data_IF_696471879163
#
_entry.id   IF_696471879163
#
_cell.length_a   1.000
_cell.length_b   1.000
_cell.length_c   1.000
_cell.angle_alpha   90.00
_cell.angle_beta   90.00
_cell.angle_gamma   90.00
#
_symmetry.space_group_name_H-M   'P 1'
#
loop_
_entity.id
_entity.type
_entity.pdbx_description
1 polymer ?
#
# COMPACT_ATOMS: atom_id res chain seq x y z
N UNK A 1 -22.74 -20.27 -15.66
CA UNK A 1 -22.38 -19.71 -14.40
C UNK A 1 -23.57 -20.08 -13.61
N UNK A 2 -23.86 -20.96 -12.58
CA UNK A 2 -25.30 -20.95 -11.95
C UNK A 2 -25.18 -19.46 -11.13
N UNK A 3 -26.79 -19.17 -10.82
CA UNK A 3 -27.16 -18.00 -10.17
C UNK A 3 -26.44 -18.19 -8.17
N UNK A 4 -26.54 -19.48 -7.92
CA UNK A 4 -26.15 -19.92 -6.31
C UNK A 4 -24.69 -19.07 -6.72
N UNK A 5 -24.08 -20.06 -7.32
CA UNK A 5 -22.49 -19.44 -7.60
C UNK A 5 -22.26 -18.18 -7.50
N UNK A 6 -22.95 -17.58 -8.24
CA UNK A 6 -22.81 -15.83 -7.91
C UNK A 6 -22.95 -14.98 -6.96
N UNK A 7 -24.22 -15.87 -6.09
CA UNK A 7 -24.63 -15.11 -5.15
C UNK A 7 -23.13 -15.70 -3.92
N UNK A 8 -22.74 -16.46 -4.05
CA UNK A 8 -21.93 -16.87 -2.81
C UNK A 8 -20.59 -15.70 -2.89
N UNK A 9 -20.08 -16.02 -4.56
CA UNK A 9 -19.10 -14.93 -4.52
C UNK A 9 -19.56 -13.78 -4.36
N UNK A 10 -20.47 -13.42 -4.42
CA UNK A 10 -20.92 -11.62 -4.19
C UNK A 10 -20.87 -11.62 -2.81
N UNK A 11 -21.63 -12.53 -2.16
CA UNK A 11 -21.33 -12.46 -0.17
C UNK A 11 -19.64 -12.51 0.12
N UNK A 12 -18.88 -13.49 -0.63
CA UNK A 12 -17.28 -13.85 -0.48
C UNK A 12 -16.45 -12.12 -0.48
N UNK A 13 -16.89 -11.53 -1.59
CA UNK A 13 -16.61 -10.40 -2.32
C UNK A 13 -17.02 -9.51 -1.38
N UNK A 14 -18.48 -9.08 -0.89
CA UNK A 14 -18.88 -8.24 0.22
C UNK A 14 -17.91 -8.44 1.36
N UNK A 15 -17.80 -9.40 2.20
CA UNK A 15 -17.58 -9.96 3.43
C UNK A 15 -15.86 -9.77 3.45
N UNK A 16 -15.58 -9.45 1.96
CA UNK A 16 -13.53 -9.40 1.71
C UNK A 16 -13.49 -7.90 1.98
N UNK A 17 -14.93 -7.15 1.39
CA UNK A 17 -14.41 -5.63 1.19
C UNK A 17 -14.79 -5.44 2.30
N UNK A 18 -15.60 -6.03 3.22
CA UNK A 18 -16.02 -5.58 4.75
C UNK A 18 -15.00 -5.55 5.81
N UNK A 19 -13.92 -6.53 5.60
CA UNK A 19 -12.50 -7.07 5.98
C UNK A 19 -11.81 -6.26 5.36
N UNK A 20 -11.30 -5.73 4.30
CA UNK A 20 -10.68 -5.01 3.68
C UNK A 20 -10.81 -3.27 4.19
N UNK A 21 -12.51 -3.12 4.15
CA UNK A 21 -12.90 -1.91 4.89
C UNK A 21 -12.30 -1.76 5.94
N UNK A 22 -12.27 -2.35 7.18
CA UNK A 22 -12.03 -2.29 8.37
C UNK A 22 -10.38 -2.23 8.60
N UNK A 23 -10.09 -3.57 7.52
CA UNK A 23 -8.11 -2.74 7.54
C UNK A 23 -8.24 -1.75 6.86
N UNK A 24 -8.78 -1.52 5.93
CA UNK A 24 -8.32 0.02 5.55
C UNK A 24 -8.17 1.34 6.73
N UNK A 25 -9.72 0.91 7.79
CA UNK A 25 -9.42 1.91 9.10
C UNK A 25 -8.45 1.69 9.58
N UNK A 26 -7.60 0.11 9.32
CA UNK A 26 -6.66 -0.35 10.74
C UNK A 26 -6.05 -0.34 9.85
N UNK A 27 -5.21 -0.38 9.13
CA UNK A 27 -4.06 -0.76 8.28
C UNK A 27 -2.76 0.36 8.22
N UNK A 28 -2.99 0.52 9.57
CA UNK A 28 -1.36 1.25 10.14
C UNK A 28 -1.34 -0.32 10.45
N UNK A 29 -0.12 -0.89 10.02
CA UNK A 29 0.61 -2.10 9.62
C UNK A 29 1.46 -2.49 11.07
N UNK A 30 1.43 -1.17 11.67
CA UNK A 30 1.79 -1.27 13.30
C UNK A 30 0.48 -1.78 14.32
N UNK A 31 -0.63 -1.74 13.83
CA UNK A 31 -2.10 -2.44 14.40
C UNK A 31 -1.50 -3.33 14.35
N UNK A 32 -1.39 -4.25 12.96
CA UNK A 32 -1.41 -5.40 12.77
C UNK A 32 -0.50 -6.73 13.85
N UNK A 33 0.66 -5.77 13.67
CA UNK A 33 1.67 -6.67 14.64
C UNK A 33 1.04 -6.07 16.50
N UNK A 34 0.69 -5.29 16.64
CA UNK A 34 0.53 -4.54 18.00
C UNK A 34 -1.24 -5.34 18.64
N UNK A 35 -1.89 -5.77 17.52
CA UNK A 35 -2.91 -6.48 17.64
C UNK A 35 -2.69 -8.16 17.21
N UNK A 36 -1.63 -8.72 17.53
CA UNK A 36 -1.62 -9.78 16.98
C UNK A 36 -2.82 -10.73 18.17
N UNK A 37 -2.82 -10.32 19.03
CA UNK A 37 -3.99 -10.26 20.32
C UNK A 37 -5.57 -10.40 20.25
N UNK A 38 -5.72 -8.93 19.01
CA UNK A 38 -7.40 -9.10 18.14
C UNK A 38 -7.45 -9.70 17.10
N UNK A 39 -6.40 -10.28 16.44
CA UNK A 39 -6.22 -10.85 15.56
C UNK A 39 -6.67 -11.90 15.80
N UNK A 40 -5.97 -12.84 16.96
CA UNK A 40 -6.75 -13.85 17.31
C UNK A 40 -7.67 -14.43 17.68
N UNK A 41 -8.48 -12.78 18.55
CA UNK A 41 -9.78 -12.58 19.05
C UNK A 41 -10.74 -13.23 17.41
N UNK A 42 -10.38 -13.15 16.90
CA UNK A 42 -11.04 -12.90 15.14
C UNK A 42 -11.22 -13.97 14.64
N UNK A 43 -9.91 -14.95 14.68
CA UNK A 43 -9.74 -16.02 14.34
C UNK A 43 -8.58 -15.99 12.93
N UNK A 44 -8.17 -14.77 12.64
CA UNK A 44 -6.84 -15.11 11.86
C UNK A 44 -5.85 -15.39 12.60
N UNK A 45 -5.85 -16.52 12.39
CA UNK A 45 -4.38 -17.22 13.24
C UNK A 45 -3.12 -16.72 11.79
N UNK A 46 -1.95 -16.04 12.59
CA UNK A 46 -0.69 -15.70 11.70
C UNK A 46 -0.60 -15.40 10.60
N UNK A 47 0.34 -14.09 10.62
CA UNK A 47 0.57 -12.98 9.65
C UNK A 47 0.78 -13.65 8.22
N UNK A 48 1.28 -15.09 8.24
CA UNK A 48 1.27 -15.92 6.70
C UNK A 48 -0.19 -16.45 6.61
N UNK A 49 -0.95 -16.39 7.37
CA UNK A 49 -2.66 -16.75 6.98
C UNK A 49 -3.07 -15.09 6.33
N UNK A 50 -2.43 -14.24 6.97
CA UNK A 50 -3.14 -12.98 6.12
C UNK A 50 -2.54 -12.77 4.97
N UNK A 51 -1.15 -13.11 4.74
CA UNK A 51 -0.60 -13.31 3.57
C UNK A 51 -1.16 -13.82 2.57
N UNK A 52 -1.32 -15.17 2.97
CA UNK A 52 -2.28 -16.19 2.19
C UNK A 52 -3.71 -15.88 1.61
N UNK A 53 -4.25 -15.36 2.90
CA UNK A 53 -5.66 -14.30 2.46
C UNK A 53 -6.07 -13.54 1.15
N UNK A 54 -5.10 -12.66 1.47
CA UNK A 54 -4.78 -11.45 1.19
C UNK A 54 -4.42 -11.65 -0.31
N UNK A 55 -3.60 -12.84 -0.84
CA UNK A 55 -3.21 -13.53 -2.34
C UNK A 55 -4.66 -13.86 -2.98
N UNK A 56 -5.16 -14.68 -2.26
CA UNK A 56 -6.01 -15.63 -2.48
C UNK A 56 -7.16 -14.17 -3.38
N UNK A 57 -7.50 -13.27 -2.51
CA UNK A 57 -8.45 -12.08 -2.80
C UNK A 57 -7.48 -11.54 -4.17
N UNK A 58 -6.20 -10.95 -3.97
CA UNK A 58 -5.47 -10.49 -5.10
C UNK A 58 -6.00 -11.19 -6.41
N UNK A 59 -5.59 -12.78 -6.53
CA UNK A 59 -6.13 -13.41 -7.21
C UNK A 59 -7.38 -12.97 -7.75
N UNK A 60 -8.28 -13.32 -6.93
CA UNK A 60 -10.17 -13.44 -7.41
C UNK A 60 -10.37 -11.79 -7.88
N UNK A 61 -9.58 -10.50 -7.42
CA UNK A 61 -9.57 -9.32 -8.01
C UNK A 61 -9.41 -9.41 -9.35
N UNK A 62 -7.64 -9.96 -9.27
CA UNK A 62 -7.19 -9.74 -11.00
C UNK A 62 -8.35 -10.59 -11.58
N UNK A 63 -8.91 -11.56 -11.95
CA UNK A 63 -9.71 -12.40 -12.29
C UNK A 63 -11.01 -11.83 -12.98
N UNK A 64 -11.80 -11.02 -11.94
CA UNK A 64 -12.45 -10.10 -12.29
C UNK A 64 -12.18 -8.82 -12.46
N UNK A 65 -10.72 -8.41 -13.01
CA UNK A 65 -10.52 -7.56 -14.28
C UNK A 65 -10.96 -7.53 -14.94
N UNK A 66 -11.09 -8.70 -15.77
CA UNK A 66 -11.50 -8.69 -17.29
C UNK A 66 -13.01 -8.16 -17.59
N UNK A 67 -12.82 -7.15 -18.08
CA UNK A 67 -14.21 -6.14 -18.68
C UNK A 67 -14.31 -5.01 -17.75
N UNK A 68 -15.15 -3.94 -18.09
CA UNK A 68 -15.44 -2.68 -17.74
C UNK A 68 -15.50 -2.33 -16.06
N UNK A 69 -14.53 -3.07 -15.77
CA UNK A 69 -15.30 -3.02 -14.06
C UNK A 69 -14.95 -2.15 -13.13
N UNK A 70 -15.99 -2.05 -12.88
CA UNK A 70 -16.38 -1.28 -11.28
C UNK A 70 -14.99 -0.80 -10.44
N UNK A 71 -15.04 0.68 -9.94
CA UNK A 71 -13.69 1.73 -9.72
C UNK A 71 -13.41 0.58 -8.42
N UNK A 72 -14.29 -0.15 -7.39
CA UNK A 72 -14.22 -0.67 -6.12
C UNK A 72 -13.31 -1.81 -6.38
N UNK A 73 -13.16 -2.66 -7.27
CA UNK A 73 -12.62 -3.87 -7.62
C UNK A 73 -11.03 -3.25 -8.02
N UNK A 74 -11.29 -2.18 -9.09
CA UNK A 74 -9.86 -1.75 -8.97
C UNK A 74 -9.03 -1.59 -7.86
N UNK A 75 -9.15 -0.45 -6.88
CA UNK A 75 -9.00 -0.52 -5.70
C UNK A 75 -8.85 -1.52 -4.60
N UNK A 76 -9.96 -2.10 -4.53
CA UNK A 76 -9.55 -3.17 -4.05
C UNK A 76 -8.11 -4.04 -4.34
N UNK A 77 -7.69 -4.22 -5.62
CA UNK A 77 -6.46 -4.87 -6.33
C UNK A 77 -5.55 -3.78 -5.61
N UNK A 78 -5.34 -2.60 -5.88
CA UNK A 78 -4.26 -2.05 -5.95
C UNK A 78 -3.92 -1.81 -4.14
N UNK A 79 -4.74 -1.72 -3.15
CA UNK A 79 -4.96 -1.85 -1.86
C UNK A 79 -4.21 -3.19 -1.40
N UNK A 80 -5.05 -4.25 -1.83
CA UNK A 80 -3.91 -5.70 -1.29
C UNK A 80 -2.48 -5.40 -2.42
N UNK A 81 -2.43 -5.03 -2.73
CA UNK A 81 -1.04 -4.76 -3.16
C UNK A 81 -0.40 -4.03 -2.66
N UNK A 82 -0.85 -2.67 -2.22
CA UNK A 82 -0.09 -2.34 -1.11
C UNK A 82 -0.08 -2.80 0.38
N UNK A 83 -1.02 -3.58 0.39
CA UNK A 83 -0.89 -4.44 1.81
C UNK A 83 0.19 -5.24 2.03
N UNK A 84 0.15 -6.36 0.59
CA UNK A 84 1.13 -7.16 0.85
C UNK A 84 2.50 -6.81 0.42
N UNK A 85 2.53 -5.74 -0.35
CA UNK A 85 4.26 -5.10 -0.18
C UNK A 85 4.65 -4.63 1.55
N UNK A 86 3.33 -3.67 2.23
CA UNK A 86 4.15 -3.56 3.37
C UNK A 86 4.44 -4.59 4.39
N UNK A 87 3.44 -5.92 4.22
CA UNK A 87 3.75 -7.06 4.87
C UNK A 87 5.25 -7.32 4.50
N UNK A 88 5.55 -7.44 3.29
CA UNK A 88 6.89 -7.92 2.82
C UNK A 88 7.99 -7.21 3.23
N UNK A 89 7.92 -5.76 3.18
CA UNK A 89 8.92 -5.08 3.38
C UNK A 89 9.23 -5.07 5.34
N UNK A 90 7.97 -5.31 6.11
CA UNK A 90 8.65 -5.27 7.37
C UNK A 90 8.91 -6.84 7.85
N UNK A 91 8.86 -8.10 6.76
CA UNK A 91 9.62 -9.13 7.11
C UNK A 91 11.01 -8.87 6.24
N UNK A 92 11.38 -7.49 5.84
CA UNK A 92 12.55 -7.24 5.19
C UNK A 92 12.75 -8.56 3.98
N UNK A 93 11.93 -8.92 3.40
CA UNK A 93 11.47 -9.46 2.05
C UNK A 93 11.31 -8.55 0.85
N UNK A 94 12.74 -7.87 0.59
CA UNK A 94 12.35 -6.69 -0.67
C UNK A 94 11.98 -7.29 -1.78
N UNK A 95 12.49 -8.55 -2.12
CA UNK A 95 12.16 -9.30 -3.87
C UNK A 95 10.44 -9.07 -3.78
N UNK A 96 9.70 -10.02 -2.87
CA UNK A 96 8.25 -9.62 -2.81
C UNK A 96 7.50 -8.06 -2.69
N UNK A 97 7.98 -7.38 -1.81
CA UNK A 97 7.89 -5.88 -2.00
C UNK A 97 8.04 -5.28 -2.92
N UNK A 98 8.89 -5.19 -3.78
CA UNK A 98 9.10 -4.99 -5.26
C UNK A 98 8.16 -5.57 -6.04
N UNK A 99 7.80 -6.74 -6.17
CA UNK A 99 6.78 -7.30 -6.93
C UNK A 99 5.40 -7.62 -6.67
N UNK A 100 5.34 -7.01 -5.06
CA UNK A 100 3.51 -6.39 -5.08
C UNK A 100 3.49 -4.98 -5.52
N UNK A 101 4.57 -4.20 -5.40
CA UNK A 101 4.39 -2.44 -5.71
C UNK A 101 4.20 -2.54 -7.22
N UNK A 102 5.17 -3.67 -8.22
CA UNK A 102 5.09 -3.56 -9.40
C UNK A 102 3.92 -4.09 -10.18
N UNK A 103 2.66 -4.82 -9.43
CA UNK A 103 1.56 -5.14 -9.63
C UNK A 103 0.65 -3.87 -9.73
N UNK A 104 0.73 -2.94 -8.92
CA UNK A 104 -0.23 -1.90 -8.73
C UNK A 104 -0.21 -1.60 -9.85
N UNK A 105 -1.73 -1.22 -10.49
CA UNK A 105 -2.14 -0.66 -11.52
C UNK A 105 -2.54 0.51 -12.23
N UNK A 106 -2.43 1.56 -13.21
CA UNK A 106 -2.03 2.48 -13.28
C UNK A 106 -1.87 3.65 -11.98
N UNK A 107 -0.38 3.99 -12.37
CA UNK A 107 0.43 4.01 -11.53
C UNK A 107 -0.17 6.05 -11.08
N UNK A 108 -0.75 6.82 -12.05
CA UNK A 108 -0.94 7.76 -12.42
C UNK A 108 -1.95 8.30 -11.43
N UNK A 109 -3.17 6.72 -10.73
CA UNK A 109 -4.22 7.11 -10.01
C UNK A 109 -3.80 6.92 -8.87
N UNK A 110 -2.44 6.11 -8.26
CA UNK A 110 -2.03 5.74 -7.14
C UNK A 110 -0.29 5.94 -6.87
N UNK A 111 -0.27 7.23 -6.78
CA UNK A 111 0.86 7.76 -6.33
C UNK A 111 1.73 7.43 -5.08
N UNK A 112 1.29 6.71 -4.04
CA UNK A 112 1.98 5.36 -3.36
C UNK A 112 2.80 4.71 -3.63
N UNK A 113 2.35 4.49 -5.17
CA UNK A 113 3.52 3.17 -5.26
C UNK A 113 4.85 4.58 -5.32
N UNK A 114 4.73 5.32 -6.26
CA UNK A 114 5.95 6.55 -6.96
C UNK A 114 6.22 6.89 -5.50
N UNK A 115 6.03 7.05 -4.60
CA UNK A 115 6.36 8.12 -3.69
C UNK A 115 6.88 7.03 -2.72
N UNK A 116 6.34 5.46 -2.18
CA UNK A 116 7.17 4.53 -1.69
C UNK A 116 8.74 4.22 -2.37
N UNK A 117 8.51 3.98 -3.63
CA UNK A 117 9.84 3.61 -4.32
C UNK A 117 10.93 4.74 -4.96
N UNK A 118 10.22 5.64 -4.91
CA UNK A 118 11.30 6.90 -4.98
C UNK A 118 11.98 7.24 -3.53
N UNK A 119 11.54 7.08 -2.08
CA UNK A 119 12.13 6.89 -0.96
C UNK A 119 12.94 5.83 -1.06
N UNK A 120 12.22 4.26 -1.02
CA UNK A 120 13.15 2.99 -1.16
C UNK A 120 14.35 3.36 -1.99
N UNK A 121 14.63 3.66 -3.19
CA UNK A 121 15.83 3.66 -4.00
C UNK A 121 16.71 4.86 -3.58
N UNK A 122 16.14 5.56 -2.70
CA UNK A 122 16.66 6.80 -1.91
C UNK A 122 17.65 6.05 -1.17
N UNK A 123 16.85 5.44 -0.15
CA UNK A 123 17.39 4.98 1.23
C UNK A 123 18.68 3.65 0.57
N UNK A 124 18.72 3.26 -0.32
CA UNK A 124 19.51 2.28 -1.09
C UNK A 124 20.76 3.19 -2.25
N UNK A 125 20.16 4.78 -1.85
CA UNK A 125 21.68 5.67 -2.50
C UNK A 125 21.08 5.28 -3.95
N UNK A 126 20.20 4.78 -4.78
CA UNK A 126 20.19 4.46 -6.17
C UNK A 126 19.47 5.66 -6.51
N UNK A 127 20.24 7.14 -6.59
CA UNK A 127 19.57 8.33 -6.67
C UNK A 127 18.82 8.60 -8.29
N UNK A 128 19.25 7.17 -9.59
CA UNK A 128 18.96 7.56 -10.80
C UNK A 128 17.57 6.61 -10.45
N UNK A 129 17.09 5.66 -10.09
CA UNK A 129 15.62 5.39 -10.10
C UNK A 129 15.33 5.68 -8.75
N UNK A 130 15.58 6.38 -7.96
CA UNK A 130 14.94 7.20 -7.10
C UNK A 130 14.32 8.35 -7.75
N UNK A 131 14.73 8.93 -8.49
CA UNK A 131 14.62 10.14 -9.52
C UNK A 131 13.55 9.98 -10.17
N UNK A 132 13.86 8.85 -11.45
CA UNK A 132 13.13 8.10 -12.22
C UNK A 132 11.58 8.00 -11.30
N UNK A 133 10.98 7.64 -10.14
CA UNK A 133 10.29 7.46 -9.63
C UNK A 133 9.46 8.99 -8.71
N UNK A 134 10.65 9.88 -8.66
CA UNK A 134 9.97 10.73 -8.49
C UNK A 134 9.39 11.84 -9.72
N UNK A 135 10.13 11.83 -10.46
CA UNK A 135 9.29 12.20 -11.76
C UNK A 135 8.36 11.81 -12.66
N UNK A 136 7.76 9.70 -12.04
CA UNK A 136 6.82 9.51 -12.48
C UNK A 136 5.69 9.84 -11.23
N UNK A 137 6.26 10.29 -9.76
CA UNK A 137 5.08 10.74 -9.14
C UNK A 137 4.64 12.22 -9.56
N UNK A 138 5.34 13.18 -10.34
CA UNK A 138 5.18 14.46 -11.09
C UNK A 138 4.20 14.16 -11.63
N UNK A 139 3.48 12.92 -11.99
CA UNK A 139 2.48 12.50 -13.17
C UNK A 139 1.02 12.25 -13.00
N UNK A 140 1.04 12.24 -11.27
CA UNK A 140 0.47 11.54 -10.48
C UNK A 140 -1.33 12.53 -10.59
N UNK A 141 -2.74 12.24 -10.80
CA UNK A 141 -3.59 12.85 -11.33
C UNK A 141 -4.16 13.39 -10.17
N UNK A 142 -3.78 12.90 -8.69
CA UNK A 142 -4.25 12.63 -7.67
C UNK A 142 -3.15 12.87 -6.59
N UNK A 143 -2.46 14.22 -5.61
CA UNK A 143 -1.48 14.15 -5.02
C UNK A 143 -2.09 14.15 -3.94
N UNK A 144 -1.99 13.76 -2.48
CA UNK A 144 -2.14 13.77 -1.03
C UNK A 144 -0.77 14.96 -1.49
N UNK A 145 -1.65 16.16 -0.51
CA UNK A 145 -0.86 17.30 0.14
C UNK A 145 0.52 16.91 0.59
N UNK A 146 0.05 15.45 1.71
CA UNK A 146 1.31 15.58 2.45
C UNK A 146 2.45 14.35 2.17
N UNK A 147 2.30 14.31 0.98
CA UNK A 147 3.29 13.04 0.22
C UNK A 147 3.71 14.78 -0.64
N UNK A 148 3.10 15.51 -1.31
CA UNK A 148 3.74 16.39 -1.49
C UNK A 148 4.44 17.27 -1.13
N UNK A 149 4.24 17.92 -0.10
CA UNK A 149 5.16 18.40 1.53
C UNK A 149 6.88 17.50 1.35
N UNK A 150 6.35 16.38 1.77
CA UNK A 150 7.54 14.89 1.71
C UNK A 150 8.63 14.90 0.55
N UNK A 151 7.67 15.18 -0.42
CA UNK A 151 8.63 14.63 -1.89
C UNK A 151 9.21 15.82 -2.38
N UNK A 152 8.92 17.04 -2.18
CA UNK A 152 9.55 18.25 -2.35
C UNK A 152 10.56 18.68 -1.39
N UNK A 153 10.50 17.90 -0.07
CA UNK A 153 11.55 18.11 1.02
C UNK A 153 12.24 17.56 0.41
N UNK A 154 12.29 16.08 0.23
CA UNK A 154 13.10 15.10 -0.64
C UNK A 154 13.99 15.45 -1.86
N UNK A 155 13.53 16.45 -2.42
CA UNK A 155 13.89 16.37 -4.30
C UNK A 155 14.62 17.79 -4.13
N UNK A 156 13.71 18.92 -3.48
CA UNK A 156 14.51 19.82 -4.11
C UNK A 156 15.24 20.58 -2.62
N UNK A 157 14.77 20.20 -1.36
CA UNK A 157 15.43 20.99 -0.22
C UNK A 157 14.41 22.04 0.10
N UNK A 158 13.63 22.43 -0.39
CA UNK A 158 12.66 23.94 -0.47
C UNK A 158 11.39 23.67 0.43
N UNK A 159 11.41 22.32 0.96
CA UNK A 159 10.21 22.50 1.92
C UNK A 159 10.38 22.83 3.41
N UNK A 160 9.24 23.52 3.89
CA UNK A 160 9.63 24.16 5.32
C UNK A 160 9.86 22.96 6.29
N UNK A 161 10.95 22.59 7.51
CA UNK A 161 10.88 21.72 7.98
C UNK A 161 10.24 21.63 8.95
N UNK A 162 8.73 22.35 9.31
CA UNK A 162 7.93 22.01 10.42
C UNK A 162 7.00 21.53 9.83
N UNK A 163 6.37 22.15 8.41
CA UNK A 163 5.72 21.39 7.45
C UNK A 163 5.81 19.89 7.15
N UNK A 164 6.78 19.47 7.03
CA UNK A 164 7.53 18.34 6.51
C UNK A 164 7.34 17.18 8.42
N UNK A 165 7.19 17.73 8.96
CA UNK A 165 7.86 17.02 10.42
C UNK A 165 5.97 16.87 10.44
N UNK A 166 5.16 17.99 10.39
CA UNK A 166 3.48 17.76 10.23
C UNK A 166 3.04 16.64 9.49
N UNK A 167 3.41 16.61 8.48
CA UNK A 167 3.32 15.94 7.03
C UNK A 167 3.21 14.23 7.48
N UNK A 168 4.61 14.19 8.08
CA UNK A 168 5.48 12.68 8.18
C UNK A 168 4.31 12.17 9.94
N UNK A 169 3.94 13.15 10.65
CA UNK A 169 3.21 12.86 11.81
C UNK A 169 1.62 12.10 11.64
N UNK A 170 1.23 12.29 10.04
CA UNK A 170 0.04 12.27 9.73
C UNK A 170 0.38 10.94 8.85
N UNK A 171 1.35 9.84 8.94
CA UNK A 171 1.54 8.40 8.35
C UNK A 171 2.51 7.49 9.07
N UNK A 172 1.60 6.87 9.92
CA UNK A 172 1.91 5.75 10.88
C UNK A 172 2.00 4.51 10.23
N UNK A 173 2.04 4.26 8.86
CA UNK A 173 2.23 2.90 8.23
C UNK A 173 4.31 2.96 8.44
N UNK A 174 4.42 1.38 8.92
CA UNK A 174 5.54 0.92 9.27
C UNK A 174 6.42 1.42 8.34
N UNK A 175 5.93 0.96 6.61
CA UNK A 175 6.92 1.41 5.62
C UNK A 175 7.38 2.62 5.36
N UNK A 176 6.37 3.82 5.87
CA UNK A 176 6.60 4.82 5.67
C UNK A 176 7.72 5.22 6.64
N UNK A 177 7.36 4.97 7.76
CA UNK A 177 7.96 4.89 8.77
C UNK A 177 9.55 4.77 8.98
N UNK A 178 9.68 3.53 8.32
CA UNK A 178 10.80 2.79 8.34
C UNK A 178 11.63 3.79 7.47
N UNK A 179 10.92 3.80 6.23
CA UNK A 179 11.75 4.84 4.69
C UNK A 179 12.23 6.19 5.59
N UNK A 180 11.37 7.13 5.85
CA UNK A 180 11.70 8.20 6.68
C UNK A 180 12.25 8.27 7.70
N UNK A 181 12.52 7.15 8.28
CA UNK A 181 13.89 7.14 9.29
C UNK A 181 15.07 6.65 8.14
N UNK A 182 15.81 5.81 7.43
CA UNK A 182 16.20 5.57 6.86
C UNK A 182 16.79 6.95 5.71
N UNK A 183 15.87 7.85 5.09
CA UNK A 183 15.95 8.80 4.51
C UNK A 183 16.28 10.12 5.23
N UNK A 184 16.44 10.04 6.53
CA UNK A 184 16.22 11.16 7.61
C UNK A 184 16.13 12.17 7.43
N UNK A 185 14.32 11.94 7.34
CA UNK A 185 13.12 12.86 7.24
C UNK A 185 12.19 12.86 8.52
N UNK A 186 12.74 11.53 9.80
CA UNK A 186 12.27 11.78 11.42
C UNK A 186 13.22 12.72 11.30
#
# INVERSE_FOLDING_TARGET
>A
MNTGTVQIMWKEIIVGFIILYLLRGVLDVYMIKKYEKLLKLFGVIEMDTLKLEAEKHLKLCNFFSVGPWNKAIYWTYNGLCWLLATISYVEDDEYDFLAYLGKVKNEQEFEMKSFVLALYYRSKKDFNQARHYYDVYLTSKHVNNDIGVIMDSVWSGKAKSELVAESVKKFENPVLRKLFAENHIL
#
